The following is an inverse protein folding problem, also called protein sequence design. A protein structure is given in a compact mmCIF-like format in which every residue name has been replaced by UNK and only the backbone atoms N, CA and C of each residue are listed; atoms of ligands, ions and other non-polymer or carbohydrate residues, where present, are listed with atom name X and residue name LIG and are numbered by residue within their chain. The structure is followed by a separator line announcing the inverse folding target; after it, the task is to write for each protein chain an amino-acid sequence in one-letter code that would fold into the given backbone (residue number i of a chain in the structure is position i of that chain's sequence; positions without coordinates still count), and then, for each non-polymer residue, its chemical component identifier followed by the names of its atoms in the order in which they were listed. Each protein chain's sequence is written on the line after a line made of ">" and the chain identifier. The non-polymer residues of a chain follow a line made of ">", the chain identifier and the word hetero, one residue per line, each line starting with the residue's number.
data_IF_194879377470
#
_entry.id   IF_194879377470
#
_cell.length_a   1.000
_cell.length_b   1.000
_cell.length_c   1.000
_cell.angle_alpha   90.00
_cell.angle_beta   90.00
_cell.angle_gamma   90.00
#
_symmetry.space_group_name_H-M   'P 1'
#
loop_
_entity.id
_entity.type
_entity.pdbx_description
1 polymer ?
#
# COMPACT_ATOMS: atom_id res chain seq x y z
N UNK A 1 -3.24 -8.06 -2.19
CA UNK A 1 -2.42 -7.07 -1.65
C UNK A 1 -2.17 -5.86 -2.22
N UNK A 2 -2.69 -4.45 -1.43
CA UNK A 2 -2.43 -3.53 -2.65
C UNK A 2 -1.35 -2.35 -2.39
N UNK A 3 -0.42 -1.62 -3.76
CA UNK A 3 1.06 -1.41 -3.43
C UNK A 3 0.61 0.11 -3.42
N UNK A 4 1.03 1.39 -3.14
CA UNK A 4 1.14 2.29 -3.46
C UNK A 4 2.24 3.51 -2.74
N UNK A 5 1.89 4.52 -3.60
CA UNK A 5 2.96 5.92 -2.64
C UNK A 5 2.07 7.22 -2.95
N UNK A 6 2.19 7.55 -1.22
CA UNK A 6 1.59 9.12 -1.08
C UNK A 6 2.38 10.12 -1.84
N UNK A 7 4.01 9.61 -1.58
CA UNK A 7 4.94 10.95 -2.74
C UNK A 7 5.43 9.96 -4.08
N UNK A 8 6.98 10.35 -4.33
CA UNK A 8 6.92 9.80 -5.42
C UNK A 8 7.04 8.60 -5.87
N UNK A 9 7.05 7.73 -5.10
CA UNK A 9 7.11 6.08 -4.99
C UNK A 9 8.34 5.26 -5.73
N UNK A 10 9.75 6.21 -5.74
CA UNK A 10 10.75 5.64 -6.37
C UNK A 10 11.38 4.28 -5.60
N UNK A 11 11.44 3.46 -6.48
CA UNK A 11 11.94 2.16 -6.26
C UNK A 11 10.67 1.15 -6.14
N UNK A 12 9.72 1.62 -5.54
CA UNK A 12 8.38 1.07 -5.29
C UNK A 12 7.74 -0.24 -6.24
N UNK A 13 7.81 0.51 -7.36
CA UNK A 13 7.45 -0.11 -8.82
C UNK A 13 8.16 -1.62 -8.89
N UNK A 14 9.43 -1.45 -8.51
CA UNK A 14 10.60 -2.37 -8.72
C UNK A 14 10.12 -3.63 -7.51
N UNK A 15 9.60 -2.96 -6.24
CA UNK A 15 8.92 -3.89 -4.96
C UNK A 15 7.61 -4.81 -5.52
N UNK A 16 6.69 -3.94 -6.40
CA UNK A 16 5.55 -4.41 -6.97
C UNK A 16 6.21 -5.46 -7.79
N UNK A 17 6.96 -5.45 -8.98
CA UNK A 17 7.11 -6.84 -9.60
C UNK A 17 8.05 -7.71 -8.76
N UNK A 18 8.89 -7.22 -7.71
CA UNK A 18 9.44 -8.43 -6.85
C UNK A 18 8.21 -9.20 -5.95
N UNK A 19 7.68 -8.87 -5.51
CA UNK A 19 6.27 -9.38 -4.90
C UNK A 19 5.36 -10.20 -6.17
N UNK A 20 4.86 -9.67 -7.45
CA UNK A 20 4.45 -10.45 -8.42
C UNK A 20 5.90 -11.64 -8.31
N UNK A 21 6.54 -11.73 -8.92
CA UNK A 21 7.70 -12.70 -9.02
C UNK A 21 7.77 -13.99 -8.27
N UNK A 22 7.42 -13.65 -6.74
CA UNK A 22 6.84 -14.61 -5.73
C UNK A 22 5.81 -15.08 -5.83
N UNK A 23 4.61 -14.77 -6.94
CA UNK A 23 3.69 -15.37 -6.54
C UNK A 23 2.43 -14.67 -6.44
N UNK A 24 2.62 -13.49 -5.27
CA UNK A 24 2.08 -12.72 -4.53
C UNK A 24 0.83 -11.62 -5.66
N UNK A 25 -0.60 -11.67 -5.74
CA UNK A 25 -1.76 -10.77 -6.35
C UNK A 25 -1.01 -9.69 -5.89
N UNK A 26 -0.80 -8.45 -6.67
CA UNK A 26 -0.68 -6.95 -6.64
C UNK A 26 -1.73 -6.38 -7.00
N UNK A 27 -2.41 -5.26 -6.26
CA UNK A 27 -3.24 -4.12 -6.63
C UNK A 27 -1.90 -3.42 -6.53
N UNK A 28 -1.64 -2.66 -8.16
CA UNK A 28 -0.58 -1.48 -8.07
C UNK A 28 -1.40 -0.31 -8.74
N UNK A 29 -1.59 0.67 -7.74
CA UNK A 29 -2.29 1.86 -7.94
C UNK A 29 -1.42 3.22 -7.94
N UNK A 30 0.03 2.71 -7.82
CA UNK A 30 0.90 3.77 -8.29
C UNK A 30 1.68 4.78 -7.27
N UNK A 31 1.96 6.03 -7.74
CA UNK A 31 2.31 7.06 -6.68
C UNK A 31 1.87 8.28 -6.46
N UNK A 32 2.01 9.26 -5.69
CA UNK A 32 1.18 10.33 -5.68
C UNK A 32 -0.25 10.34 -5.50
N UNK A 33 -0.88 8.87 -4.68
CA UNK A 33 -2.24 8.69 -4.67
C UNK A 33 -2.08 9.58 -3.19
N UNK A 34 -3.62 9.30 -2.77
CA UNK A 34 -3.63 10.02 -1.92
C UNK A 34 -4.01 9.12 -0.36
N UNK A 35 -3.43 9.59 1.06
CA UNK A 35 -3.98 8.21 1.72
C UNK A 35 -5.42 8.20 1.73
N UNK A 36 -6.37 8.45 1.57
CA UNK A 36 -7.62 7.66 1.30
C UNK A 36 -7.91 7.14 0.08
N UNK A 37 -7.66 7.13 -0.78
CA UNK A 37 -7.52 6.64 -2.07
C UNK A 37 -6.72 4.87 -1.60
N UNK A 38 -5.46 5.11 -1.41
CA UNK A 38 -5.11 4.10 -0.91
C UNK A 38 -5.71 3.08 -0.12
N UNK A 39 -6.30 3.88 1.72
CA UNK A 39 -7.20 3.21 2.25
C UNK A 39 -8.20 2.35 1.48
N UNK A 40 -8.97 3.20 0.79
CA UNK A 40 -10.18 2.79 -0.01
C UNK A 40 -9.93 1.80 -1.40
N UNK A 41 -8.89 1.75 -1.60
CA UNK A 41 -8.61 0.70 -2.36
C UNK A 41 -8.07 -0.64 -1.76
N UNK A 42 -7.56 -0.71 -0.62
CA UNK A 42 -7.30 -1.89 0.21
C UNK A 42 -8.55 -2.77 0.88
N UNK A 43 -9.53 -1.88 1.03
CA UNK A 43 -10.63 -2.30 1.67
C UNK A 43 -11.36 -2.83 0.44
N UNK A 44 -11.37 -1.85 -0.86
CA UNK A 44 -12.02 -2.50 -1.77
C UNK A 44 -11.73 -3.48 -2.21
N UNK A 45 -10.43 -4.07 -1.99
CA UNK A 45 -9.88 -5.74 -2.54
C UNK A 45 -9.45 -6.15 -1.55
N UNK A 46 -10.11 -5.88 -0.48
CA UNK A 46 -10.43 -7.20 0.66
C UNK A 46 -8.75 -7.58 1.24
N UNK A 47 -7.99 -6.23 0.93
CA UNK A 47 -6.37 -6.71 0.94
C UNK A 47 -5.97 -6.73 2.57
N UNK A 48 -5.13 -8.18 2.76
CA UNK A 48 -4.72 -8.10 3.94
C UNK A 48 -3.33 -7.39 4.48
N UNK A 49 -2.83 -6.81 3.40
CA UNK A 49 -1.74 -6.16 3.17
C UNK A 49 -1.89 -4.64 2.34
N UNK A 50 -1.17 -3.56 2.82
CA UNK A 50 -0.60 -2.37 2.54
C UNK A 50 0.91 -2.50 2.16
N UNK A 51 1.28 -2.32 0.87
CA UNK A 51 2.77 -2.07 0.89
C UNK A 51 3.40 -0.15 0.83
N UNK A 52 3.78 0.39 1.16
CA UNK A 52 4.00 1.76 0.67
C UNK A 52 5.52 2.08 0.48
N UNK A 53 6.05 3.25 -0.55
CA UNK A 53 6.99 3.48 -0.30
C UNK A 53 7.88 4.04 0.98
N UNK A 54 9.33 3.79 1.42
CA UNK A 54 9.77 3.93 2.17
C UNK A 54 9.57 5.27 2.65
N UNK A 55 10.01 5.74 1.95
CA UNK A 55 9.62 8.13 2.17
C UNK A 55 7.85 8.06 2.90
N UNK A 56 7.05 7.01 2.44
CA UNK A 56 5.10 7.35 2.92
C UNK A 56 5.35 7.12 4.20
N UNK A 57 4.67 7.77 5.08
CA UNK A 57 4.32 7.45 6.47
C UNK A 57 3.33 6.46 6.72
N UNK A 58 3.50 4.79 7.20
CA UNK A 58 2.92 3.96 6.92
C UNK A 58 1.47 4.47 8.04
N UNK A 59 1.79 5.26 9.16
CA UNK A 59 0.85 5.31 10.38
C UNK A 59 -0.73 6.15 9.76
N UNK A 60 -0.48 7.45 8.94
CA UNK A 60 -1.12 8.03 7.83
C UNK A 60 -2.60 6.85 7.08
N UNK A 61 -1.74 6.18 6.82
CA UNK A 61 -2.49 5.17 5.76
C UNK A 61 -3.49 4.13 7.26
N UNK A 62 -2.37 3.44 8.34
CA UNK A 62 -3.05 2.64 8.81
C UNK A 62 -4.38 3.41 9.77
N UNK A 63 -4.16 4.99 9.87
CA UNK A 63 -5.20 5.82 10.80
C UNK A 63 -6.53 5.90 9.80
N UNK A 64 -6.12 5.51 8.39
CA UNK A 64 -7.00 5.67 7.08
C UNK A 64 -8.17 4.80 7.27
N UNK A 65 -7.53 3.62 7.74
CA UNK A 65 -8.40 1.95 7.44
C UNK A 65 -9.01 2.07 8.53
N UNK A 66 -8.39 2.56 9.59
CA UNK A 66 -8.83 2.65 11.13
C UNK A 66 -10.26 3.34 11.17
N UNK A 67 -10.36 4.64 10.59
CA UNK A 67 -11.72 5.26 10.41
C UNK A 67 -12.43 4.56 9.37
N UNK A 68 -12.60 3.65 8.86
CA UNK A 68 -13.10 2.61 7.55
C UNK A 68 -13.47 1.64 8.76
N UNK A 69 -12.84 1.26 10.22
CA UNK A 69 -13.28 0.02 11.03
C UNK A 69 -12.70 -0.89 10.50
N UNK A 70 -11.51 -1.25 9.56
CA UNK A 70 -10.53 -2.02 8.97
C UNK A 70 -9.11 -1.91 10.00
N UNK A 71 -9.27 -2.76 10.71
CA UNK A 71 -7.74 -3.01 11.75
C UNK A 71 -7.22 -4.20 11.57
N UNK A 72 -7.40 -4.96 10.66
CA UNK A 72 -6.85 -6.23 10.60
C UNK A 72 -5.73 -6.03 9.20
N UNK A 73 -5.39 -5.26 8.67
CA UNK A 73 -4.30 -4.89 7.56
C UNK A 73 -3.29 -5.18 7.58
N UNK A 74 -2.12 -5.85 7.43
CA UNK A 74 -0.80 -4.65 7.62
C UNK A 74 -0.24 -4.09 6.60
N UNK A 75 0.20 -2.89 7.29
CA UNK A 75 0.48 -1.73 6.59
C UNK A 75 2.26 -1.96 6.77
N UNK A 76 3.20 -1.64 5.90
CA UNK A 76 4.42 -1.91 6.20
C UNK A 76 5.50 -0.92 4.94
N UNK A 77 6.56 -0.50 4.80
CA UNK A 77 7.49 0.27 4.38
C UNK A 77 7.62 -0.67 2.95
N UNK A 78 8.37 -0.14 1.75
CA UNK A 78 8.60 -1.26 1.03
C UNK A 78 10.19 -1.34 1.38
N UNK A 79 11.34 -2.78 1.59
CA UNK A 79 12.26 -2.54 1.62
C UNK A 79 13.33 -1.98 0.32
N UNK A 80 13.90 -0.85 0.89
CA UNK A 80 14.43 0.06 0.33
C UNK A 80 16.08 -0.79 -0.47
#
# INVERSE_FOLDING_TARGET
>A
MVVGSTGSGEGLDVEARRLRDTGAEVVWIGAGVSVDDLAATAVAEDAARVVVASGDDPTAVTAALAARHVDDVDVITAAG
#
